data_IF_890782118934
#
_entry.id   IF_890782118934
#
_cell.length_a   1.000
_cell.length_b   1.000
_cell.length_c   1.000
_cell.angle_alpha   90.00
_cell.angle_beta   90.00
_cell.angle_gamma   90.00
#
_symmetry.space_group_name_H-M   'P 1'
#
loop_
_entity.id
_entity.type
_entity.pdbx_description
1 polymer ?
#
# COMPACT_ATOMS: atom_id res chain seq x y z
N UNK A 1 -20.02 -16.49 -9.66
CA UNK A 1 -19.22 -17.14 -8.04
C UNK A 1 -17.68 -17.18 -9.26
N UNK A 2 -16.40 -16.80 -9.09
CA UNK A 2 -15.02 -16.30 -9.43
C UNK A 2 -14.84 -18.40 -9.12
N UNK A 3 -14.70 -18.61 -9.87
CA UNK A 3 -14.32 -20.12 -10.18
C UNK A 3 -12.44 -20.18 -9.70
N UNK A 4 -12.57 -20.76 -8.81
CA UNK A 4 -10.98 -20.95 -7.85
C UNK A 4 -10.19 -21.39 -9.04
N UNK A 5 -9.18 -20.46 -9.97
CA UNK A 5 -8.26 -21.71 -11.06
C UNK A 5 -6.60 -22.09 -10.18
N UNK A 6 -6.52 -21.16 -9.33
CA UNK A 6 -5.01 -22.14 -8.60
C UNK A 6 -5.17 -21.26 -7.48
N UNK A 7 -4.54 -21.72 -6.29
CA UNK A 7 -3.75 -21.60 -5.20
C UNK A 7 -2.52 -21.28 -4.94
N UNK A 8 -1.97 -19.77 -4.52
CA UNK A 8 -0.63 -19.26 -4.18
C UNK A 8 -0.59 -19.52 -3.10
N UNK A 9 0.23 -20.13 -2.47
CA UNK A 9 0.98 -19.81 -1.34
C UNK A 9 2.69 -19.14 -1.12
N UNK A 10 2.19 -18.46 -0.51
CA UNK A 10 3.97 -17.51 0.13
C UNK A 10 4.82 -19.02 -0.49
N UNK A 11 5.59 -18.01 -0.99
CA UNK A 11 7.32 -18.56 -1.12
C UNK A 11 7.98 -18.22 0.88
N UNK A 12 8.88 -19.35 1.30
CA UNK A 12 9.74 -18.84 2.91
C UNK A 12 9.99 -17.79 2.96
N UNK A 13 10.65 -16.95 1.87
CA UNK A 13 10.88 -15.36 1.84
C UNK A 13 9.87 -14.81 2.08
N UNK A 14 9.18 -14.87 1.14
CA UNK A 14 8.13 -13.63 1.34
C UNK A 14 7.40 -13.77 2.47
N UNK A 15 6.66 -15.08 2.99
CA UNK A 15 5.66 -15.41 4.30
C UNK A 15 6.81 -15.25 5.88
N UNK A 16 8.34 -15.07 5.51
CA UNK A 16 8.85 -14.80 6.71
C UNK A 16 9.19 -13.40 6.59
N UNK A 17 9.42 -12.07 5.77
CA UNK A 17 9.32 -11.06 5.27
C UNK A 17 8.38 -10.52 6.04
N UNK A 18 6.68 -10.87 5.61
CA UNK A 18 5.91 -10.26 6.06
C UNK A 18 5.50 -10.65 7.66
N UNK A 19 5.57 -11.84 8.31
CA UNK A 19 5.86 -12.07 9.70
C UNK A 19 6.62 -11.47 10.82
N UNK A 20 7.80 -10.93 10.10
CA UNK A 20 8.94 -10.37 10.40
C UNK A 20 8.41 -8.50 10.79
N UNK A 21 7.69 -8.22 9.83
CA UNK A 21 6.82 -7.20 9.65
C UNK A 21 6.01 -6.91 10.27
N UNK A 22 4.88 -7.69 10.02
CA UNK A 22 3.33 -8.06 11.38
C UNK A 22 3.94 -8.07 12.47
N UNK A 23 5.31 -8.75 13.01
CA UNK A 23 5.61 -8.62 14.87
C UNK A 23 6.52 -7.13 14.93
N UNK A 24 7.32 -7.43 14.19
CA UNK A 24 7.82 -5.34 13.90
C UNK A 24 6.76 -4.03 14.47
N UNK A 25 5.64 -4.04 13.58
CA UNK A 25 4.65 -3.06 13.48
C UNK A 25 3.53 -3.42 14.85
N UNK A 26 3.60 -4.96 15.30
CA UNK A 26 2.81 -4.94 16.63
C UNK A 26 3.51 -4.40 17.66
N UNK A 27 4.82 -4.80 18.02
CA UNK A 27 5.45 -4.13 19.10
C UNK A 27 5.95 -2.40 18.99
N UNK A 28 5.84 -1.96 17.48
CA UNK A 28 6.21 -0.53 17.52
C UNK A 28 4.92 0.42 17.80
N UNK A 29 3.93 0.09 16.70
CA UNK A 29 2.23 0.75 16.28
C UNK A 29 3.27 1.56 15.40
N UNK A 30 2.30 1.96 14.71
CA UNK A 30 2.39 3.21 13.44
C UNK A 30 3.50 4.18 13.67
N UNK A 31 4.51 4.39 12.66
CA UNK A 31 5.74 5.47 12.52
C UNK A 31 7.07 4.60 12.21
N UNK A 32 7.19 3.65 12.25
CA UNK A 32 8.00 2.52 11.88
C UNK A 32 8.45 2.40 10.50
N UNK A 33 9.96 2.83 10.06
CA UNK A 33 10.15 2.87 8.75
C UNK A 33 11.16 1.36 8.17
N UNK A 34 10.51 0.63 7.20
CA UNK A 34 11.00 -0.63 7.20
C UNK A 34 11.65 -0.58 5.23
N UNK A 35 12.46 -1.20 5.39
CA UNK A 35 13.29 -2.25 4.15
C UNK A 35 13.52 -3.16 3.51
N UNK A 36 12.56 -4.09 3.01
CA UNK A 36 12.66 -5.25 2.79
C UNK A 36 13.09 -5.58 1.18
N UNK A 37 14.63 -5.77 1.02
CA UNK A 37 15.08 -6.47 -0.04
C UNK A 37 14.94 -7.36 -0.84
N UNK A 38 14.57 -7.04 -2.25
CA UNK A 38 14.39 -8.84 -2.77
C UNK A 38 15.04 -8.30 -3.82
N UNK A 39 15.52 -9.71 -4.28
CA UNK A 39 16.26 -9.82 -5.34
C UNK A 39 15.00 -9.85 -6.30
N UNK A 40 15.60 -9.64 -8.29
CA UNK A 40 14.96 -9.46 -8.86
C UNK A 40 14.65 -11.11 -9.28
N UNK A 41 12.83 -11.25 -9.76
CA UNK A 41 11.95 -12.21 -10.28
C UNK A 41 12.15 -12.60 -8.96
N UNK A 42 12.48 -12.25 -7.46
CA UNK A 42 12.14 -13.19 -6.32
C UNK A 42 10.81 -13.04 -5.61
N UNK A 43 9.62 -12.41 -6.79
CA UNK A 43 8.49 -12.51 -6.72
C UNK A 43 7.88 -11.41 -5.09
N UNK A 44 8.54 -10.26 -5.65
CA UNK A 44 8.36 -9.10 -5.12
C UNK A 44 6.91 -8.63 -4.81
N UNK A 45 6.02 -8.75 -6.01
CA UNK A 45 4.76 -9.06 -6.43
C UNK A 45 4.48 -8.79 -5.39
N UNK A 46 4.03 -10.30 -5.30
CA UNK A 46 3.24 -11.06 -4.05
C UNK A 46 3.68 -10.16 -3.05
N UNK A 47 4.86 -10.20 -2.27
CA UNK A 47 5.30 -9.72 -0.38
C UNK A 47 4.39 -8.33 -0.85
N UNK A 48 4.42 -7.36 -2.14
CA UNK A 48 3.83 -6.32 -1.49
C UNK A 48 2.16 -6.38 -1.63
N UNK A 49 1.61 -7.71 -1.79
CA UNK A 49 0.40 -7.25 -2.06
C UNK A 49 -0.14 -8.06 -0.43
N UNK A 50 0.86 -9.45 -0.23
CA UNK A 50 0.65 -9.92 1.18
C UNK A 50 0.57 -9.03 2.09
N UNK A 51 1.73 -8.32 2.13
CA UNK A 51 1.84 -6.82 3.09
C UNK A 51 0.87 -6.00 3.42
N UNK A 52 0.21 -5.59 1.97
CA UNK A 52 -0.82 -4.76 1.74
C UNK A 52 -2.37 -5.25 2.66
N UNK A 53 -2.62 -6.30 1.78
CA UNK A 53 -3.60 -6.93 2.88
C UNK A 53 -3.78 -7.22 4.57
N UNK A 54 -2.10 -7.81 4.66
CA UNK A 54 -2.23 -7.87 6.38
C UNK A 54 -2.28 -6.40 7.27
N UNK A 55 -1.61 -5.62 6.57
CA UNK A 55 -1.25 -4.52 7.70
C UNK A 55 -3.17 -3.51 7.35
N UNK A 56 -3.86 -3.55 6.03
CA UNK A 56 -4.99 -3.38 6.45
C UNK A 56 -6.33 -4.20 7.35
N UNK A 57 -6.06 -5.35 7.63
CA UNK A 57 -6.61 -6.09 8.45
C UNK A 57 -6.14 -6.17 10.03
N UNK A 58 -4.56 -5.32 10.51
CA UNK A 58 -3.67 -5.62 11.77
C UNK A 58 -4.51 -4.85 12.38
N UNK A 59 -5.05 -5.53 13.72
CA UNK A 59 -5.05 -5.01 14.96
C UNK A 59 -4.23 -4.74 16.01
N UNK A 60 -4.40 -3.75 16.78
CA UNK A 60 -3.64 -3.92 18.30
C UNK A 60 -4.21 -4.93 19.09
N UNK A 61 -3.44 -4.95 20.51
CA UNK A 61 -4.05 -5.84 21.52
C UNK A 61 -5.54 -5.25 22.14
N UNK A 62 -5.75 -4.18 21.88
CA UNK A 62 -7.02 -3.49 22.00
C UNK A 62 -8.04 -3.92 20.99
N UNK A 63 -7.95 -4.47 20.08
CA UNK A 63 -8.60 -4.83 18.67
C UNK A 63 -8.87 -3.11 18.45
N UNK A 64 -8.10 -2.45 18.10
CA UNK A 64 -8.05 -1.25 17.00
C UNK A 64 -7.58 -1.47 16.07
N UNK A 65 -7.80 -1.17 14.45
CA UNK A 65 -7.09 -1.04 13.63
C UNK A 65 -5.47 -0.48 13.30
N UNK A 66 -4.63 -0.94 13.62
CA UNK A 66 -3.52 -0.23 13.83
C UNK A 66 -3.19 0.46 12.19
N UNK A 67 -3.65 0.27 11.22
CA UNK A 67 -3.88 1.59 9.58
C UNK A 67 -5.28 1.60 9.59
N UNK A 68 -6.02 2.71 8.99
CA UNK A 68 -7.12 2.50 8.50
C UNK A 68 -7.15 2.69 6.92
N UNK A 69 -5.95 2.84 6.37
CA UNK A 69 -5.58 2.58 4.76
C UNK A 69 -4.16 2.66 4.68
N UNK A 70 -4.04 1.29 3.87
CA UNK A 70 -2.72 0.88 2.95
C UNK A 70 -2.38 1.50 1.28
N UNK A 71 -1.80 2.95 1.78
CA UNK A 71 -0.77 3.32 0.38
C UNK A 71 -0.50 2.11 -0.21
N UNK A 72 -0.44 1.81 -1.21
CA UNK A 72 0.71 1.05 -2.05
C UNK A 72 1.27 1.97 -3.89
N UNK A 73 2.50 2.53 -3.81
CA UNK A 73 3.05 3.60 -4.45
C UNK A 73 3.96 2.32 -5.36
N UNK A 74 3.30 2.61 -7.19
CA UNK A 74 4.39 2.31 -7.98
C UNK A 74 4.76 3.13 -8.49
N UNK A 75 6.14 3.64 -8.58
CA UNK A 75 6.51 4.26 -9.47
C UNK A 75 6.41 4.16 -11.02
N UNK A 76 6.03 3.23 -11.27
CA UNK A 76 5.82 3.44 -12.70
C UNK A 76 4.52 4.06 -13.42
N UNK A 77 4.98 4.90 -14.50
CA UNK A 77 4.17 5.66 -15.06
C UNK A 77 2.14 5.18 -15.39
N UNK A 78 2.34 4.05 -15.37
CA UNK A 78 0.76 2.94 -15.09
C UNK A 78 1.19 1.72 -14.45
N UNK A 79 0.63 1.55 -13.47
CA UNK A 79 0.28 0.96 -12.46
C UNK A 79 0.71 -0.60 -13.19
N UNK A 80 1.48 -1.57 -12.73
CA UNK A 80 2.00 -2.79 -13.46
C UNK A 80 0.27 -3.26 -13.31
N UNK A 81 -0.50 -3.67 -13.97
CA UNK A 81 -1.57 -4.85 -14.33
C UNK A 81 -1.05 -6.18 -13.48
N UNK A 82 0.58 -6.78 -13.18
CA UNK A 82 0.25 -7.79 -12.20
C UNK A 82 0.41 -7.48 -10.98
N UNK A 83 0.87 -6.41 -10.01
CA UNK A 83 0.28 -5.69 -9.27
C UNK A 83 -0.76 -5.32 -8.44
N UNK A 84 -1.97 -4.95 -9.46
CA UNK A 84 -3.12 -5.19 -9.26
C UNK A 84 -3.71 -5.99 -9.17
N UNK A 85 -3.87 -6.90 -10.24
CA UNK A 85 -4.04 -8.65 -10.09
C UNK A 85 -3.79 -8.79 -8.99
N UNK A 86 -2.45 -9.25 -8.71
CA UNK A 86 -2.38 -9.83 -7.29
C UNK A 86 -3.03 -8.97 -6.38
N UNK A 87 -3.26 -7.53 -6.01
CA UNK A 87 -3.71 -7.22 -4.89
C UNK A 87 -5.19 -7.23 -5.04
N UNK A 88 -6.18 -7.17 -5.91
CA UNK A 88 -7.07 -7.58 -6.40
C UNK A 88 -7.86 -8.97 -6.14
N UNK A 89 -6.31 -9.90 -6.50
CA UNK A 89 -7.20 -11.47 -6.04
C UNK A 89 -6.61 -11.64 -4.41
N UNK A 90 -5.88 -10.84 -4.34
CA UNK A 90 -6.20 -11.24 -2.70
C UNK A 90 -7.24 -10.85 -2.14
N UNK A 91 -8.18 -9.45 -2.28
CA UNK A 91 -9.57 -9.15 -1.91
C UNK A 91 -10.21 -10.10 -1.66
N UNK A 92 -10.49 -10.35 -0.28
CA UNK A 92 -11.44 -11.02 0.19
C UNK A 92 -12.92 -11.01 -0.05
N UNK A 93 -13.26 -9.47 0.34
CA UNK A 93 -14.06 -8.47 0.74
C UNK A 93 -14.59 -7.75 -0.85
N UNK A 94 -15.38 -7.86 -2.05
CA UNK A 94 -15.19 -6.66 -2.88
C UNK A 94 -15.32 -5.33 -2.75
N UNK A 95 -14.95 -4.26 -3.22
CA UNK A 95 -14.68 -2.86 -2.95
C UNK A 95 -13.71 -2.26 -1.94
N UNK A 96 -12.69 -3.22 -1.37
CA UNK A 96 -11.77 -2.84 0.03
C UNK A 96 -10.44 -2.38 -0.60
N UNK A 97 -10.47 -3.03 -1.66
CA UNK A 97 -9.17 -2.40 -3.14
C UNK A 97 -9.77 -1.32 -4.15
N UNK A 98 -9.02 -0.40 -4.45
CA UNK A 98 -8.87 1.09 -5.71
C UNK A 98 -8.08 1.78 -5.81
N UNK A 99 -7.96 1.76 -7.12
CA UNK A 99 -6.47 2.01 -7.88
C UNK A 99 -6.95 3.23 -8.40
N UNK A 100 -6.03 4.51 -8.60
CA UNK A 100 -6.19 5.60 -9.19
C UNK A 100 -5.50 5.51 -10.17
N UNK A 101 -6.47 5.63 -11.62
CA UNK A 101 -5.83 5.92 -13.05
C UNK A 101 -6.03 7.20 -13.35
N UNK A 102 -4.93 7.43 -13.90
CA UNK A 102 -4.73 9.30 -15.19
C UNK A 102 -5.66 9.73 -15.46
N UNK A 103 -6.77 8.45 -16.40
CA UNK A 103 -7.32 8.36 -17.49
C UNK A 103 -9.01 8.97 -17.07
N UNK A 104 -9.28 8.91 -15.62
CA UNK A 104 -10.54 9.46 -14.83
C UNK A 104 -10.66 9.63 -14.25
N UNK A 105 -11.81 11.28 -14.61
CA UNK A 105 -11.74 12.54 -13.90
C UNK A 105 -10.47 13.10 -13.09
N UNK A 106 -10.73 13.89 -12.20
CA UNK A 106 -9.72 14.87 -11.50
C UNK A 106 -9.07 13.68 -10.12
N UNK A 107 -8.10 13.49 -10.34
CA UNK A 107 -7.39 12.70 -9.93
C UNK A 107 -7.39 12.93 -7.94
N UNK A 108 -7.31 14.10 -7.59
CA UNK A 108 -7.86 14.96 -6.58
C UNK A 108 -8.97 14.28 -6.20
N UNK A 109 -10.00 14.64 -6.82
CA UNK A 109 -11.68 13.43 -6.45
C UNK A 109 -11.51 12.60 -6.07
N UNK A 110 -11.22 11.14 -6.94
CA UNK A 110 -10.94 10.08 -7.13
C UNK A 110 -10.62 9.06 -5.27
N UNK A 111 -9.39 10.14 -5.09
CA UNK A 111 -8.16 9.72 -3.93
C UNK A 111 -9.13 10.49 -2.83
N UNK A 112 -9.68 11.55 -2.62
CA UNK A 112 -10.24 11.36 -1.40
C UNK A 112 -11.27 11.09 -1.04
N UNK A 113 -12.25 10.68 -2.46
CA UNK A 113 -13.51 9.65 -1.97
C UNK A 113 -13.18 8.35 -2.02
N UNK A 114 -11.85 7.94 -2.11
CA UNK A 114 -11.49 6.64 -1.62
C UNK A 114 -11.24 6.63 -0.26
N UNK A 115 -10.27 7.33 0.17
CA UNK A 115 -9.70 7.44 1.64
C UNK A 115 -10.95 8.06 2.22
N UNK A 116 -12.03 8.55 1.90
CA UNK A 116 -13.21 8.80 2.62
C UNK A 116 -14.04 8.06 2.82
N UNK A 117 -14.35 7.21 1.67
CA UNK A 117 -15.26 5.67 1.54
C UNK A 117 -14.67 4.64 2.53
N UNK A 118 -13.89 4.64 2.87
CA UNK A 118 -13.09 3.61 4.23
C UNK A 118 -12.29 2.49 3.54
N UNK A 119 -12.01 2.74 2.19
CA UNK A 119 -10.88 1.62 1.34
C UNK A 119 -9.99 1.34 1.85
N UNK A 120 -9.99 0.27 2.20
CA UNK A 120 -9.07 -0.64 3.27
C UNK A 120 -7.36 -0.25 2.49
N UNK A 121 -7.20 -0.57 1.32
CA UNK A 121 -6.19 -0.26 0.61
C UNK A 121 -6.23 0.37 -0.76
N UNK A 122 -5.49 1.35 -0.99
CA UNK A 122 -5.59 2.53 -2.12
C UNK A 122 -3.65 2.41 -3.29
N UNK A 123 -4.30 1.40 -4.45
CA UNK A 123 -3.37 1.75 -5.11
C UNK A 123 -2.96 2.60 -6.17
N UNK A 124 -1.65 3.75 -6.04
CA UNK A 124 -1.52 4.57 -6.96
C UNK A 124 -0.10 4.55 -7.72
N UNK A 125 0.13 5.35 -8.44
CA UNK A 125 1.85 5.63 -8.97
C UNK A 125 1.75 6.71 -8.35
N UNK A 126 3.39 6.98 -8.67
CA UNK A 126 4.48 8.18 -7.86
C UNK A 126 3.97 9.35 -8.41
N UNK A 127 3.23 9.79 -9.72
CA UNK A 127 2.84 11.08 -10.22
C UNK A 127 1.54 11.50 -9.23
N UNK A 128 1.00 10.24 -8.85
CA UNK A 128 -0.32 10.59 -8.60
C UNK A 128 0.14 11.15 -6.43
N UNK A 129 0.82 9.92 -6.45
CA UNK A 129 1.31 10.36 -4.89
C UNK A 129 1.17 11.63 -4.40
N UNK A 130 1.40 12.43 -4.65
CA UNK A 130 1.77 14.04 -3.90
C UNK A 130 -0.11 14.26 -3.70
N UNK A 131 -1.35 14.03 -4.55
CA UNK A 131 -2.43 14.59 -4.16
C UNK A 131 -2.71 13.39 -2.73
N UNK A 132 -2.45 12.19 -2.93
CA UNK A 132 -2.64 10.74 -2.09
C UNK A 132 -2.28 11.56 -0.59
N UNK A 133 -1.12 11.98 -0.80
CA UNK A 133 -0.14 11.98 0.51
C UNK A 133 -1.32 13.41 1.18
N UNK A 134 -1.48 14.39 0.65
CA UNK A 134 -2.33 15.52 1.02
C UNK A 134 -3.25 15.53 1.55
N UNK A 135 -3.78 14.53 1.00
CA UNK A 135 -5.65 13.94 1.40
C UNK A 135 -5.40 13.32 2.82
N UNK A 136 -4.16 12.04 2.61
CA UNK A 136 -3.87 11.33 3.63
C UNK A 136 -3.58 12.21 5.04
N UNK A 137 -2.67 13.85 4.96
CA UNK A 137 -2.04 14.01 5.68
C UNK A 137 -3.42 15.22 6.53
N UNK A 138 -4.82 15.17 5.44
CA UNK A 138 -5.12 16.37 5.98
C UNK A 138 -6.56 15.20 6.97
N UNK A 139 -6.31 13.95 6.34
CA UNK A 139 -7.41 13.11 7.24
C UNK A 139 -6.99 12.50 8.85
N UNK A 140 -5.14 12.66 8.36
CA UNK A 140 -4.68 12.28 10.09
C UNK A 140 -4.80 13.80 11.11
N UNK A 141 -5.24 14.71 9.91
CA UNK A 141 -4.73 15.92 10.96
C UNK A 141 -6.86 16.09 11.40
N UNK A 142 -7.33 15.63 10.96
CA UNK A 142 -9.02 16.06 11.34
C UNK A 142 -9.03 15.09 11.57
N UNK A 143 -9.08 13.62 11.50
CA UNK A 143 -10.08 12.55 11.65
C UNK A 143 -8.85 11.39 13.07
N UNK A 144 -7.89 11.89 13.09
CA UNK A 144 -6.90 11.09 13.73
C UNK A 144 -6.59 9.59 12.96
N UNK A 145 -7.04 9.52 12.05
CA UNK A 145 -6.58 8.47 10.84
C UNK A 145 -4.79 8.85 10.79
N UNK A 146 -4.81 6.83 10.74
CA UNK A 146 -3.16 6.03 10.49
C UNK A 146 -3.27 5.52 9.11
N UNK A 147 -2.24 5.73 8.37
CA UNK A 147 -2.28 5.27 7.37
C UNK A 147 -0.49 4.91 7.16
N UNK A 148 -0.32 3.74 6.46
CA UNK A 148 0.76 2.69 5.65
C UNK A 148 0.91 3.05 4.45
N UNK A 149 2.19 3.38 4.32
CA UNK A 149 2.84 3.49 2.98
C UNK A 149 3.50 2.25 2.18
N UNK A 150 3.19 1.63 1.43
CA UNK A 150 4.37 0.87 0.82
C UNK A 150 4.66 1.43 -1.18
N UNK A 151 5.71 1.73 -0.99
CA UNK A 151 6.65 2.04 -2.05
C UNK A 151 6.97 0.85 -2.72
N UNK A 152 6.93 0.42 -4.19
CA UNK A 152 7.47 -0.08 -5.43
C UNK A 152 8.47 0.17 -5.75
N UNK A 153 10.08 -0.26 -5.60
CA UNK A 153 11.26 0.33 -5.85
C UNK A 153 11.38 1.55 -5.51
N UNK A 154 11.89 1.49 -4.34
CA UNK A 154 12.23 3.10 -3.34
C UNK A 154 13.73 3.44 -3.72
N UNK A 155 14.03 3.14 -4.42
CA UNK A 155 15.08 3.59 -5.20
C UNK A 155 15.72 5.29 -5.42
N UNK A 156 16.64 5.95 -4.82
CA UNK A 156 16.87 7.40 -4.70
C UNK A 156 17.00 8.31 -6.23
N UNK A 157 17.12 7.09 -7.23
CA UNK A 157 17.45 8.03 -8.57
C UNK A 157 16.39 8.23 -9.22
N UNK A 158 15.48 8.39 -8.62
CA UNK A 158 14.08 8.99 -9.29
C UNK A 158 14.17 10.54 -8.99
N UNK A 159 14.00 11.38 -9.99
CA UNK A 159 14.21 13.00 -9.75
C UNK A 159 12.94 13.29 -10.23
N UNK A 160 12.95 14.56 -9.10
CA UNK A 160 10.91 15.18 -9.80
C UNK A 160 10.79 15.27 -8.54
N UNK A 161 9.63 16.18 -8.30
CA UNK A 161 9.12 17.18 -6.85
C UNK A 161 8.37 15.78 -5.97
N UNK A 162 7.39 14.46 -6.96
CA UNK A 162 6.53 13.62 -6.95
C UNK A 162 7.81 12.38 -5.83
N UNK A 163 8.69 11.86 -6.47
CA UNK A 163 10.06 11.18 -5.74
C UNK A 163 10.34 12.18 -4.81
N UNK A 164 10.70 13.36 -4.34
CA UNK A 164 10.78 14.02 -3.10
C UNK A 164 10.18 14.13 -2.27
N UNK A 165 9.09 14.16 -2.47
CA UNK A 165 7.67 13.81 -1.29
C UNK A 165 7.50 12.58 -0.84
N UNK A 166 7.83 11.27 -2.18
CA UNK A 166 7.64 10.12 -1.29
C UNK A 166 8.92 9.45 -0.46
N UNK A 167 10.18 10.14 -1.22
CA UNK A 167 11.75 10.37 -0.19
C UNK A 167 11.52 11.02 1.14
N UNK A 168 10.76 12.19 1.58
CA UNK A 168 10.35 12.65 2.45
C UNK A 168 9.75 11.93 3.46
N UNK A 169 8.71 11.41 2.91
CA UNK A 169 7.84 10.03 4.14
C UNK A 169 8.61 8.91 4.00
N UNK A 170 10.01 8.44 3.28
CA UNK A 170 10.29 7.14 3.51
C UNK A 170 11.57 7.70 4.36
N UNK A 171 12.25 8.50 4.52
CA UNK A 171 13.75 8.70 4.68
C UNK A 171 13.75 9.50 6.37
N UNK A 172 14.49 9.05 6.77
CA UNK A 172 14.55 8.99 8.96
C UNK A 172 14.44 10.36 8.97
#
# INVERSE_FOLDING_TARGET
KKKIRSVIFPRFHQLDATRKLRASVLAEGAGGKYLIQHSAGSGKTNSIAWTAHFLADLHDDKHEKVFHTVLVVSDRNVIDTQLQEAIFNFERTTGVVTTIKSDSGAKSGQLAEALAGGKKIVVCTIQTFPFALKAVQDLAASQGKRFAVIADEAHSSQTGEAAAKLKAVLSP
#
